data_IF_862126418252
#
_entry.id   IF_862126418252
#
_cell.length_a   1.000
_cell.length_b   1.000
_cell.length_c   1.000
_cell.angle_alpha   90.00
_cell.angle_beta   90.00
_cell.angle_gamma   90.00
#
_symmetry.space_group_name_H-M   'P 1'
#
loop_
_entity.id
_entity.type
_entity.pdbx_description
1 polymer ?
#
# COMPACT_ATOMS: atom_id res chain seq x y z
N UNK A 1 -13.51 -13.96 7.43
CA UNK A 1 -13.93 -13.59 6.17
C UNK A 1 -12.51 -13.17 5.28
N UNK A 2 -11.42 -14.00 4.64
CA UNK A 2 -9.70 -13.43 4.69
C UNK A 2 -10.02 -13.10 3.43
N UNK A 3 -10.31 -11.49 3.38
CA UNK A 3 -9.94 -10.75 1.97
C UNK A 3 -8.75 -10.31 2.01
N UNK A 4 -7.96 -10.98 0.91
CA UNK A 4 -6.82 -10.20 0.96
C UNK A 4 -7.10 -9.24 0.65
N UNK A 5 -6.89 -7.58 1.64
CA UNK A 5 -7.23 -6.19 1.39
C UNK A 5 -5.96 -5.94 0.42
N UNK A 6 -6.88 -5.31 -0.53
CA UNK A 6 -5.69 -4.54 -1.99
C UNK A 6 -4.31 -4.40 -1.31
N UNK A 7 -4.47 -3.38 0.16
CA UNK A 7 -3.17 -3.05 0.40
C UNK A 7 -2.03 -4.24 0.92
N UNK A 8 -2.63 -4.90 1.83
CA UNK A 8 -2.03 -6.38 1.77
C UNK A 8 -0.97 -7.01 0.81
N UNK A 9 -1.96 -7.46 -0.34
CA UNK A 9 -1.08 -8.03 -1.71
C UNK A 9 -0.52 -6.57 -2.05
N UNK A 10 -0.30 -5.82 -1.79
CA UNK A 10 0.36 -4.48 -2.55
C UNK A 10 1.87 -4.47 -1.59
N UNK A 11 1.58 -4.86 -0.35
CA UNK A 11 2.52 -4.33 0.34
C UNK A 11 3.65 -6.02 0.33
N UNK A 12 2.88 -7.24 0.15
CA UNK A 12 3.72 -8.16 -0.05
C UNK A 12 4.05 -8.38 -1.58
N UNK A 13 3.85 -7.84 -2.49
CA UNK A 13 4.40 -7.45 -3.91
C UNK A 13 5.90 -6.66 -3.34
N UNK A 14 5.42 -5.59 -3.03
CA UNK A 14 6.43 -4.11 -2.78
C UNK A 14 7.47 -5.26 -1.89
N UNK A 15 7.29 -6.11 -0.92
CA UNK A 15 8.06 -6.94 -0.38
C UNK A 15 9.18 -7.70 -1.02
N UNK A 16 8.10 -8.42 -1.59
CA UNK A 16 8.77 -10.06 -2.35
C UNK A 16 9.58 -9.26 -4.02
N UNK A 17 9.74 -7.62 -4.30
CA UNK A 17 10.00 -7.57 -5.53
C UNK A 17 10.85 -6.30 -5.15
N UNK A 18 11.00 -5.62 -3.79
CA UNK A 18 11.83 -4.97 -2.88
C UNK A 18 11.38 -3.54 -4.14
N UNK A 19 10.24 -3.14 -4.03
CA UNK A 19 9.80 -1.92 -5.01
C UNK A 19 10.18 -0.98 -4.16
N UNK A 20 10.97 0.32 -5.01
CA UNK A 20 10.75 1.69 -4.34
C UNK A 20 8.91 2.51 -4.37
N UNK A 21 8.61 3.08 -3.51
CA UNK A 21 7.71 4.55 -3.93
C UNK A 21 7.94 5.04 -4.89
N UNK A 22 7.90 5.39 -5.87
CA UNK A 22 7.37 6.00 -7.10
C UNK A 22 6.29 6.61 -7.93
N UNK A 23 5.48 7.29 -6.65
CA UNK A 23 4.07 7.93 -6.52
C UNK A 23 2.70 7.21 -7.10
N UNK A 24 1.79 7.53 -6.80
CA UNK A 24 0.77 6.91 -6.97
C UNK A 24 0.18 6.47 -9.14
N UNK A 25 0.85 7.55 -9.91
CA UNK A 25 0.80 6.70 -11.27
C UNK A 25 1.50 5.40 -11.38
N UNK A 26 2.61 5.64 -10.97
CA UNK A 26 3.17 3.85 -10.88
C UNK A 26 2.34 2.68 -10.25
N UNK A 27 1.49 3.46 -9.40
CA UNK A 27 0.70 2.25 -8.62
C UNK A 27 -0.78 1.85 -9.84
N UNK A 28 -1.32 2.74 -10.42
CA UNK A 28 -2.50 2.89 -11.21
C UNK A 28 -1.73 1.90 -12.72
N UNK A 29 -0.73 3.10 -13.07
CA UNK A 29 -0.31 2.88 -14.44
C UNK A 29 0.67 1.26 -14.47
N UNK A 30 2.12 1.43 -13.68
CA UNK A 30 3.05 0.27 -13.69
C UNK A 30 2.42 -1.21 -12.80
N UNK A 31 1.84 -1.00 -11.71
CA UNK A 31 1.11 -2.07 -10.96
C UNK A 31 -0.19 -2.37 -11.33
N UNK A 32 -0.78 -1.51 -12.09
CA UNK A 32 -2.26 -1.66 -12.70
C UNK A 32 -3.27 -1.37 -11.36
N UNK A 33 -2.95 -0.76 -10.74
CA UNK A 33 -4.03 -1.27 -9.50
C UNK A 33 -5.23 0.01 -9.74
N UNK A 34 -6.34 -0.40 -9.89
CA UNK A 34 -7.74 0.20 -9.45
C UNK A 34 -7.44 1.34 -8.54
N UNK A 35 -8.10 2.59 -8.54
CA UNK A 35 -8.16 3.81 -8.07
C UNK A 35 -9.17 3.43 -7.14
N UNK A 36 -10.13 2.70 -7.47
CA UNK A 36 -10.90 2.44 -6.35
C UNK A 36 -10.50 1.56 -5.22
N UNK A 37 -9.75 0.19 -5.81
CA UNK A 37 -9.18 -0.39 -4.56
C UNK A 37 -7.94 0.50 -3.65
N UNK A 38 -7.54 1.62 -3.87
CA UNK A 38 -7.16 2.73 -3.37
C UNK A 38 -7.73 3.46 -2.39
N UNK A 39 -9.16 3.48 -2.93
CA UNK A 39 -9.54 4.59 -1.78
C UNK A 39 -10.77 3.70 -1.03
N UNK A 40 -10.60 2.78 -1.30
CA UNK A 40 -11.14 1.52 -0.16
C UNK A 40 -10.26 1.30 1.08
N UNK A 41 -8.59 2.07 0.91
CA UNK A 41 -7.67 1.46 1.56
C UNK A 41 -8.12 2.85 3.42
N UNK A 42 -8.16 2.23 4.03
CA UNK A 42 -8.46 3.04 5.71
C UNK A 42 -7.12 3.20 6.53
N UNK A 43 -7.14 4.27 6.87
CA UNK A 43 -5.83 4.81 8.25
C UNK A 43 -5.31 3.24 9.12
N UNK A 44 -6.65 2.77 9.23
CA UNK A 44 -6.48 1.76 10.47
C UNK A 44 -5.74 0.60 9.58
N UNK A 45 -6.23 0.23 8.15
CA UNK A 45 -5.46 -0.86 7.35
C UNK A 45 -3.74 -0.69 7.78
N UNK A 46 -3.55 1.30 7.09
CA UNK A 46 -2.14 1.18 7.00
C UNK A 46 -1.65 0.93 8.17
N UNK A 47 -2.21 1.56 9.34
CA UNK A 47 -1.59 1.22 10.74
C UNK A 47 -1.43 -0.45 11.36
N UNK A 48 -2.58 -1.14 10.94
CA UNK A 48 -1.88 -2.52 11.02
C UNK A 48 -0.86 -3.20 10.07
N UNK A 49 -0.75 -2.41 8.75
CA UNK A 49 0.47 -3.23 8.24
C UNK A 49 1.36 -3.02 8.88
N UNK A 50 1.50 -1.05 9.31
CA UNK A 50 2.74 -0.55 9.78
C UNK A 50 3.31 -1.41 11.00
N UNK A 51 2.46 -2.20 11.63
CA UNK A 51 3.04 -3.11 12.61
C UNK A 51 3.02 -4.42 12.24
N UNK A 52 2.22 -4.90 11.16
CA UNK A 52 2.91 -6.35 10.90
C UNK A 52 4.23 -6.39 9.46
N UNK A 53 4.63 -5.26 8.91
CA UNK A 53 5.73 -5.24 8.51
C UNK A 53 6.87 -4.26 8.98
N UNK A 54 7.82 -4.83 9.16
CA UNK A 54 8.83 -4.35 9.95
C UNK A 54 9.83 -3.61 9.19
N UNK A 55 9.76 -4.11 7.92
CA UNK A 55 11.01 -3.37 6.95
C UNK A 55 10.61 -2.40 6.80
N UNK A 56 11.89 -1.19 6.81
CA UNK A 56 12.14 0.05 7.02
C UNK A 56 11.32 0.69 5.44
N UNK A 57 11.47 -0.22 4.29
CA UNK A 57 11.17 0.06 2.90
C UNK A 57 9.58 -0.24 2.49
N UNK A 58 8.90 -1.10 3.57
CA UNK A 58 7.66 -1.06 3.07
C UNK A 58 7.02 -0.12 4.22
N UNK A 59 7.69 0.32 5.86
CA UNK A 59 7.09 1.79 6.11
C UNK A 59 7.49 3.03 5.16
N UNK A 60 8.29 2.95 4.60
CA UNK A 60 8.60 4.10 3.47
C UNK A 60 7.53 4.51 2.69
N UNK A 61 7.02 3.23 1.86
CA UNK A 61 6.34 2.85 1.22
C UNK A 61 4.70 3.06 1.63
N UNK A 62 4.35 2.69 2.87
CA UNK A 62 3.04 2.60 3.47
C UNK A 62 2.79 4.19 3.75
N UNK A 63 4.16 5.21 4.25
CA UNK A 63 3.87 6.50 5.03
C UNK A 63 3.78 7.64 3.50
N UNK A 64 4.59 7.08 2.46
CA UNK A 64 4.35 7.81 1.27
C UNK A 64 2.85 7.34 0.45
N UNK A 65 2.86 6.45 0.87
CA UNK A 65 1.03 5.94 0.18
C UNK A 65 0.29 6.92 0.86
N UNK A 66 0.22 6.49 2.35
CA UNK A 66 -0.76 7.67 3.16
C UNK A 66 -0.75 8.70 2.98
N UNK A 67 0.40 9.33 2.30
CA UNK A 67 0.02 11.15 2.18
C UNK A 67 -0.74 11.21 0.77
N UNK A 68 -1.02 9.86 -0.17
CA UNK A 68 -1.26 10.46 -1.58
C UNK A 68 -2.90 9.87 -1.73
N UNK A 69 -3.26 9.32 -0.40
CA UNK A 69 -4.61 8.42 -0.09
C UNK A 69 -5.21 9.74 0.68
N UNK A 70 -6.55 10.00 0.15
CA UNK A 70 -7.54 10.97 0.64
C UNK A 70 -8.37 9.93 2.53
N UNK A 71 -7.31 9.93 3.30
CA UNK A 71 -7.33 9.09 4.39
C UNK A 71 -8.41 10.76 5.40
N UNK A 72 -9.79 10.59 5.35
CA UNK A 72 -10.25 10.85 6.22
C UNK A 72 -10.17 10.60 7.86
#
# INVERSE_FOLDING_TARGET
>A
MLVAKPCRALMDLVCLRKLSWEGMGWLLEGLRIDRDSLSTITEDEIKILELIYKHKRVKSYLSSLRRELPLD
#
